data_IF_725266542140
#
_entry.id   IF_725266542140
#
_cell.length_a   1.000
_cell.length_b   1.000
_cell.length_c   1.000
_cell.angle_alpha   90.00
_cell.angle_beta   90.00
_cell.angle_gamma   90.00
#
_symmetry.space_group_name_H-M   'P 1'
#
loop_
_entity.id
_entity.type
_entity.pdbx_description
1 polymer ?
#
# COMPACT_ATOMS: atom_id res chain seq x y z
N UNK A 1 24.27 10.90 -8.81
CA UNK A 1 23.11 10.54 -9.96
C UNK A 1 21.87 11.01 -8.94
N UNK A 2 20.48 12.07 -9.27
CA UNK A 2 19.23 12.04 -8.24
C UNK A 2 19.00 11.09 -8.24
N UNK A 3 18.46 11.17 -6.63
CA UNK A 3 17.77 9.57 -6.79
C UNK A 3 16.07 9.66 -7.36
N UNK A 4 15.62 9.01 -8.27
CA UNK A 4 14.68 9.02 -8.86
C UNK A 4 13.14 9.66 -7.81
N UNK A 5 12.50 9.74 -8.02
CA UNK A 5 11.02 10.41 -6.69
C UNK A 5 10.53 8.87 -7.21
N UNK A 6 9.81 8.07 -5.49
CA UNK A 6 9.14 7.25 -5.76
C UNK A 6 7.99 7.60 -4.88
N UNK A 7 6.59 7.44 -5.36
CA UNK A 7 5.25 7.51 -5.30
C UNK A 7 4.46 6.73 -4.67
N UNK A 8 4.46 6.42 -3.90
CA UNK A 8 3.20 5.97 -3.20
C UNK A 8 1.89 6.31 -2.90
N UNK A 9 0.83 5.76 -3.44
CA UNK A 9 -0.79 5.93 -3.40
C UNK A 9 -1.34 5.00 -2.58
N UNK A 10 -1.51 4.97 -1.31
CA UNK A 10 -2.33 4.59 0.10
C UNK A 10 -3.70 4.84 -0.47
N UNK A 11 -4.70 3.53 -0.44
CA UNK A 11 -5.84 4.08 -1.07
C UNK A 11 -7.04 2.37 -0.35
N UNK A 12 -8.35 2.35 -0.72
CA UNK A 12 -8.90 1.28 -0.98
C UNK A 12 -9.36 0.93 -2.04
N UNK A 13 -9.42 1.41 -3.39
CA UNK A 13 -9.22 1.76 -4.25
C UNK A 13 -8.08 1.48 -5.50
N UNK A 14 -6.67 0.74 -4.57
CA UNK A 14 -5.82 0.30 -5.25
C UNK A 14 -5.99 -0.96 -6.61
N UNK A 15 -6.74 -1.77 -6.70
CA UNK A 15 -7.03 -2.84 -7.63
C UNK A 15 -8.61 -1.93 -8.43
N UNK A 16 -9.80 -2.21 -7.41
CA UNK A 16 -11.31 -2.13 -7.92
C UNK A 16 -11.39 -0.72 -8.12
N UNK A 17 -12.05 0.36 -9.01
CA UNK A 17 -12.46 1.20 -9.63
C UNK A 17 -13.80 1.74 -8.70
N UNK A 18 -13.89 1.67 -6.71
CA UNK A 18 -15.17 1.77 -6.62
C UNK A 18 -15.83 3.49 -6.44
N UNK A 19 -15.13 4.24 -6.69
CA UNK A 19 -15.14 5.54 -6.43
C UNK A 19 -14.83 6.66 -7.04
N UNK A 20 -14.62 7.84 -6.86
CA UNK A 20 -13.98 8.87 -7.33
C UNK A 20 -12.22 8.97 -7.47
N UNK A 21 -11.92 8.17 -6.03
CA UNK A 21 -10.39 7.97 -5.75
C UNK A 21 -9.80 7.09 -7.33
N UNK A 22 -10.66 5.92 -7.45
CA UNK A 22 -9.88 5.39 -9.12
C UNK A 22 -9.74 6.01 -10.33
N UNK A 23 -10.59 7.12 -10.60
CA UNK A 23 -10.63 7.91 -11.60
C UNK A 23 -9.25 8.88 -11.73
N UNK A 24 -9.40 9.40 -10.57
CA UNK A 24 -7.82 10.28 -10.12
C UNK A 24 -6.69 9.88 -9.99
N UNK A 25 -6.41 8.51 -9.78
CA UNK A 25 -5.34 7.66 -9.97
C UNK A 25 -5.20 7.09 -11.09
N UNK A 26 -6.24 6.75 -12.08
CA UNK A 26 -6.33 6.53 -13.45
C UNK A 26 -5.67 7.77 -13.97
N UNK A 27 -6.49 9.10 -13.68
CA UNK A 27 -5.45 10.51 -14.06
C UNK A 27 -4.34 10.71 -14.08
N UNK A 28 -3.64 10.41 -12.93
CA UNK A 28 -2.22 10.20 -12.69
C UNK A 28 -1.34 9.50 -13.62
N UNK A 29 -1.39 8.01 -13.40
CA UNK A 29 -1.15 7.13 -13.82
C UNK A 29 -1.13 7.28 -15.37
N UNK A 30 -2.34 8.14 -16.58
CA UNK A 30 -2.24 8.27 -17.85
C UNK A 30 -1.72 9.82 -18.19
N UNK A 31 -0.93 10.40 -16.58
CA UNK A 31 -0.77 12.20 -17.16
C UNK A 31 0.88 12.14 -17.65
N UNK A 32 0.83 12.67 -18.59
CA UNK A 32 2.78 12.50 -19.23
C UNK A 32 3.58 13.49 -17.90
N UNK A 33 2.55 14.43 -17.26
CA UNK A 33 3.56 15.68 -16.49
C UNK A 33 3.67 14.24 -14.81
N UNK A 34 3.18 13.57 -14.79
CA UNK A 34 3.00 12.97 -13.68
C UNK A 34 3.82 12.39 -13.31
N UNK A 35 4.16 11.38 -14.95
CA UNK A 35 4.97 10.36 -15.55
C UNK A 35 6.60 10.73 -15.36
N UNK A 36 6.42 11.95 -15.49
CA UNK A 36 8.39 12.51 -15.87
C UNK A 36 8.35 12.54 -14.24
N UNK A 37 7.90 13.02 -13.49
CA UNK A 37 8.32 13.47 -12.05
C UNK A 37 8.09 12.01 -11.00
N UNK A 38 7.57 11.34 -11.07
CA UNK A 38 7.31 9.97 -10.61
C UNK A 38 7.85 8.64 -11.35
N UNK A 39 9.58 8.43 -11.12
CA UNK A 39 10.17 7.64 -11.71
C UNK A 39 9.59 6.15 -11.12
N UNK A 40 8.79 6.17 -9.88
CA UNK A 40 8.33 4.85 -9.30
C UNK A 40 7.50 5.51 -8.75
N UNK A 41 5.99 4.25 -8.99
CA UNK A 41 4.78 4.45 -8.49
C UNK A 41 4.11 3.01 -8.14
N UNK A 42 3.88 3.06 -6.63
CA UNK A 42 3.44 2.30 -5.62
C UNK A 42 1.66 2.05 -5.26
N UNK A 43 0.94 1.59 -5.54
CA UNK A 43 -0.23 1.68 -4.89
C UNK A 43 -0.22 0.71 -4.20
N UNK A 44 -1.12 1.18 -2.29
CA UNK A 44 -0.73 0.00 -1.48
C UNK A 44 -2.40 0.51 -1.47
N UNK A 45 -3.00 -1.12 -0.71
CA UNK A 45 -4.29 -1.11 -0.19
C UNK A 45 -4.40 -2.38 0.70
N UNK A 46 -5.82 -2.81 0.99
CA UNK A 46 -5.98 -3.75 1.55
C UNK A 46 -6.41 -4.99 0.76
N UNK A 47 -6.02 -6.21 1.10
CA UNK A 47 -6.82 -6.94 -0.01
C UNK A 47 -8.00 -7.38 0.76
N UNK A 48 -9.13 -7.01 0.12
CA UNK A 48 -10.38 -7.17 0.65
C UNK A 48 -10.94 -8.73 0.13
N UNK A 49 -10.64 -9.54 -0.83
CA UNK A 49 -10.75 -10.71 -0.46
C UNK A 49 -9.80 -11.49 -1.47
N UNK A 50 -9.88 -13.00 -0.47
CA UNK A 50 -8.91 -14.01 -0.91
C UNK A 50 -9.33 -15.27 -1.92
N UNK A 51 -10.66 -15.06 -2.09
CA UNK A 51 -11.28 -15.75 -2.93
C UNK A 51 -11.08 -15.40 -4.54
N UNK A 52 -11.18 -16.01 -5.65
CA UNK A 52 -10.99 -16.51 -7.15
C UNK A 52 -9.54 -16.78 -7.03
N UNK A 53 -9.12 -16.83 -8.39
CA UNK A 53 -7.89 -17.10 -8.64
C UNK A 53 -6.68 -15.96 -8.29
N UNK A 54 -5.66 -16.37 -8.42
CA UNK A 54 -3.87 -15.67 -8.34
C UNK A 54 -3.93 -14.40 -9.96
N UNK A 55 -4.52 -14.49 -10.72
CA UNK A 55 -5.12 -13.90 -11.88
C UNK A 55 -5.57 -12.64 -11.92
N UNK A 56 -6.37 -12.68 -10.70
CA UNK A 56 -7.69 -11.82 -10.94
C UNK A 56 -7.17 -10.98 -9.63
N UNK A 57 -6.36 -11.13 -8.72
CA UNK A 57 -5.68 -10.16 -7.87
C UNK A 57 -5.40 -8.92 -7.86
N UNK A 58 -5.04 -8.68 -8.90
CA UNK A 58 -4.58 -7.24 -9.57
C UNK A 58 -5.69 -6.63 -10.24
N UNK A 59 -6.60 -7.04 -11.03
CA UNK A 59 -7.70 -6.90 -11.42
C UNK A 59 -7.07 -7.42 -12.52
N UNK A 60 -7.84 -7.37 -14.31
CA UNK A 60 -7.68 -8.01 -15.29
C UNK A 60 -6.72 -7.41 -16.18
N UNK A 61 -6.04 -6.12 -15.77
CA UNK A 61 -4.61 -6.15 -17.01
C UNK A 61 -3.38 -5.99 -15.44
N UNK A 62 -3.51 -6.50 -14.40
CA UNK A 62 -2.85 -7.61 -13.75
C UNK A 62 -1.71 -8.25 -13.65
N UNK A 63 -0.44 -8.12 -12.87
CA UNK A 63 0.20 -9.01 -13.15
C UNK A 63 1.02 -9.44 -12.05
N UNK A 64 0.83 -10.73 -10.93
CA UNK A 64 1.20 -10.98 -10.15
C UNK A 64 2.52 -11.41 -10.03
N UNK A 65 3.23 -10.50 -9.26
CA UNK A 65 4.75 -11.29 -9.16
C UNK A 65 4.88 -12.06 -7.74
N UNK A 66 4.31 -11.85 -6.83
CA UNK A 66 4.19 -12.45 -5.46
C UNK A 66 2.79 -12.63 -5.06
N UNK A 67 2.77 -13.66 -4.57
CA UNK A 67 1.05 -13.69 -3.45
C UNK A 67 1.36 -15.06 -2.32
N UNK A 68 1.69 -14.73 -0.96
CA UNK A 68 1.63 -15.88 -0.28
C UNK A 68 0.30 -16.53 -0.33
N UNK A 69 -0.64 -15.29 -0.47
CA UNK A 69 -2.15 -15.93 -0.04
C UNK A 69 -2.52 -17.21 -1.40
N UNK A 70 -1.77 -17.06 -2.28
CA UNK A 70 -1.71 -17.94 -3.45
C UNK A 70 -0.90 -19.09 -4.07
N UNK A 71 0.39 -18.80 -2.33
CA UNK A 71 1.42 -19.65 -3.12
C UNK A 71 2.27 -19.29 -3.53
N UNK A 72 2.41 -18.43 -4.47
CA UNK A 72 3.30 -17.81 -5.44
C UNK A 72 4.15 -16.93 -4.79
N UNK A 73 5.66 -17.57 -4.55
CA UNK A 73 6.55 -17.18 -3.51
C UNK A 73 8.10 -17.58 -4.19
N UNK A 74 8.11 -16.74 -5.63
CA UNK A 74 9.51 -16.41 -6.29
C UNK A 74 10.82 -15.91 -5.10
N UNK A 75 12.08 -16.49 -4.60
CA UNK A 75 12.90 -16.74 -4.16
C UNK A 75 13.16 -15.31 -3.64
N UNK A 76 13.06 -14.33 -4.69
CA UNK A 76 13.36 -13.03 -4.02
C UNK A 76 12.64 -11.92 -3.57
N UNK A 77 11.05 -12.14 -4.04
CA UNK A 77 9.92 -11.53 -2.84
C UNK A 77 9.90 -12.20 -1.72
N UNK A 78 9.66 -13.67 -1.93
CA UNK A 78 9.67 -14.09 -0.59
C UNK A 78 10.83 -13.74 0.46
N UNK A 79 12.08 -13.59 0.13
CA UNK A 79 13.35 -13.12 1.30
C UNK A 79 12.60 -11.46 1.76
N UNK A 80 12.24 -10.79 1.20
CA UNK A 80 11.43 -9.48 1.44
C UNK A 80 10.41 -9.43 2.43
N UNK A 81 9.73 -10.27 1.64
CA UNK A 81 7.99 -10.14 2.70
C UNK A 81 8.36 -11.36 4.00
N UNK A 82 8.85 -12.75 3.90
CA UNK A 82 8.10 -13.60 4.52
C UNK A 82 8.59 -13.44 6.41
N UNK A 83 9.61 -12.00 6.73
CA UNK A 83 9.74 -11.84 7.55
C UNK A 83 8.02 -11.02 8.27
N UNK A 84 8.06 -9.76 7.24
CA UNK A 84 6.84 -8.81 7.95
C UNK A 84 5.26 -10.08 7.67
N UNK A 85 5.48 -11.16 6.81
CA UNK A 85 4.07 -11.41 6.93
C UNK A 85 4.28 -12.25 8.06
N UNK A 86 5.29 -13.11 8.70
CA UNK A 86 4.93 -13.60 9.67
C UNK A 86 4.91 -13.10 11.56
N UNK A 87 5.53 -11.98 11.25
CA UNK A 87 5.69 -10.99 12.06
C UNK A 87 4.31 -10.38 12.61
N UNK A 88 3.80 -9.73 11.64
CA UNK A 88 2.32 -9.10 11.67
C UNK A 88 1.07 -10.32 11.52
N UNK A 89 1.87 -11.04 11.05
CA UNK A 89 0.53 -12.22 10.93
C UNK A 89 -0.37 -11.77 9.61
N UNK A 90 0.20 -11.31 8.47
CA UNK A 90 -1.06 -10.43 7.20
C UNK A 90 -0.14 -12.12 5.62
N UNK A 91 -1.20 -11.59 4.96
CA UNK A 91 -0.58 -12.26 3.57
C UNK A 91 -0.41 -10.95 2.85
N UNK A 92 -0.01 -11.24 1.87
CA UNK A 92 0.94 -9.85 0.82
C UNK A 92 0.50 -10.47 -0.58
N UNK A 93 0.14 -9.91 -1.22
CA UNK A 93 -0.32 -9.54 -3.23
C UNK A 93 0.84 -8.36 -3.40
N UNK A 94 1.89 -9.14 -4.13
CA UNK A 94 2.46 -7.85 -4.99
C UNK A 94 2.65 -8.12 -6.52
N UNK A 95 2.87 -7.07 -7.24
CA UNK A 95 2.95 -7.29 -8.72
C UNK A 95 2.70 -5.49 -9.44
N UNK A 96 2.10 -5.70 -10.39
CA UNK A 96 1.47 -4.29 -11.18
C UNK A 96 0.61 -4.42 -11.97
N UNK A 97 0.21 -3.47 -11.88
CA UNK A 97 -1.36 -3.23 -12.75
C UNK A 97 -0.98 -1.97 -13.64
N UNK A 98 -1.62 -2.63 -15.51
CA UNK A 98 -1.21 -1.30 -16.70
C UNK A 98 -2.84 -0.37 -16.29
N UNK A 99 -2.61 1.11 -16.05
CA UNK A 99 -3.63 1.67 -16.42
C UNK A 99 -3.13 2.55 -18.30
N UNK A 100 -4.37 2.76 -18.82
CA UNK A 100 -4.35 3.33 -20.08
C UNK A 100 -5.53 3.69 -20.42
N UNK A 101 -5.19 5.11 -20.86
CA UNK A 101 -5.95 6.37 -21.27
C UNK A 101 -6.10 5.96 -22.74
N UNK A 102 -6.94 5.57 -23.49
CA UNK A 102 -8.10 4.96 -24.65
C UNK A 102 -8.23 6.30 -25.67
N UNK A 103 -7.90 7.51 -24.84
CA UNK A 103 -8.19 8.55 -25.90
C UNK A 103 -6.85 9.24 -26.66
N UNK A 104 -5.37 8.96 -25.94
CA UNK A 104 -4.39 9.52 -25.97
C UNK A 104 -3.13 8.69 -26.40
N UNK A 105 -3.24 7.43 -25.57
CA UNK A 105 -3.18 5.83 -25.47
C UNK A 105 -1.96 6.02 -24.66
N UNK A 106 -1.34 6.83 -23.69
CA UNK A 106 -0.74 6.86 -22.56
C UNK A 106 -1.18 5.99 -21.56
N UNK A 107 0.32 5.36 -21.52
CA UNK A 107 0.20 3.70 -20.28
C UNK A 107 1.14 4.11 -19.39
N UNK A 108 0.77 3.12 -18.54
CA UNK A 108 1.47 3.21 -17.25
C UNK A 108 1.54 2.14 -16.60
N UNK A 109 2.20 1.26 -15.84
CA UNK A 109 2.42 -0.06 -15.31
C UNK A 109 2.88 0.24 -13.74
N UNK A 110 2.09 1.34 -12.93
CA UNK A 110 2.76 1.03 -11.26
C UNK A 110 2.57 -0.19 -10.85
N UNK A 111 3.69 -0.91 -9.67
CA UNK A 111 3.43 -1.42 -8.73
C UNK A 111 2.39 -1.53 -8.17
N UNK A 112 1.60 -2.56 -7.09
CA UNK A 112 0.83 -2.66 -6.50
C UNK A 112 1.03 -3.30 -5.64
N UNK A 113 0.63 -2.96 -4.18
CA UNK A 113 1.09 -4.31 -3.12
C UNK A 113 -0.31 -4.10 -2.01
N UNK A 114 -1.01 -5.28 -2.29
CA UNK A 114 -1.80 -5.78 -1.11
C UNK A 114 -1.94 -6.12 -0.18
N UNK A 115 -2.13 -5.63 1.08
CA UNK A 115 -2.28 -6.66 2.35
C UNK A 115 -3.12 -7.72 2.66
N UNK A 116 -3.56 -8.69 3.19
CA UNK A 116 -4.55 -9.25 3.87
C UNK A 116 -4.50 -8.75 5.59
N UNK A 117 -5.05 -8.27 6.43
CA UNK A 117 -5.36 -7.94 7.53
C UNK A 117 -5.98 -8.39 8.49
N UNK A 118 -7.05 -9.38 7.55
CA UNK A 118 -7.67 -9.62 8.68
C UNK A 118 -7.57 -10.08 9.49
N UNK A 119 -6.29 -11.45 9.73
CA UNK A 119 -5.94 -12.03 10.74
C UNK A 119 -4.63 -11.22 11.31
N UNK A 120 -4.24 -10.64 11.21
CA UNK A 120 -3.27 -9.49 11.88
C UNK A 120 -3.04 -9.55 13.37
N UNK A 121 -1.43 -9.82 13.61
CA UNK A 121 -1.69 -9.78 15.27
C UNK A 121 -1.37 -8.79 15.66
N UNK A 122 -2.22 -8.71 16.77
CA UNK A 122 -2.69 -7.62 17.64
C UNK A 122 -1.57 -7.14 18.17
N UNK A 123 -0.45 -7.65 18.54
CA UNK A 123 0.63 -6.95 19.54
C UNK A 123 1.24 -5.59 18.41
N UNK A 124 1.39 -6.11 17.56
CA UNK A 124 2.10 -4.63 16.44
C UNK A 124 0.69 -3.73 16.67
N UNK A 125 -0.40 -4.39 16.13
CA UNK A 125 -1.67 -3.06 15.87
C UNK A 125 -1.93 -2.58 17.20
N UNK A 126 -1.56 -2.75 18.17
CA UNK A 126 -1.70 -2.25 19.77
C UNK A 126 -0.54 -1.13 20.39
N UNK A 127 0.18 -1.84 19.71
CA UNK A 127 1.67 -1.09 19.58
C UNK A 127 1.48 0.59 19.02
N UNK A 128 0.94 0.02 17.74
CA UNK A 128 0.76 1.46 16.65
C UNK A 128 -0.34 2.35 17.71
N UNK A 129 -1.70 1.43 17.78
CA UNK A 129 -2.92 2.57 18.46
C UNK A 129 -2.12 3.58 19.76
N UNK A 130 -1.21 2.88 20.56
CA UNK A 130 -0.32 3.25 21.23
C UNK A 130 0.36 4.39 21.17
N UNK A 131 1.57 4.23 20.21
CA UNK A 131 1.75 5.79 19.34
C UNK A 131 1.19 6.66 19.06
N UNK A 132 -0.04 6.10 18.30
CA UNK A 132 -0.45 7.35 17.32
C UNK A 132 -1.06 7.88 18.90
N UNK A 133 -1.53 7.21 19.85
CA UNK A 133 -2.27 8.28 21.17
C UNK A 133 -1.21 9.06 21.79
N UNK A 134 -0.02 8.60 22.60
CA UNK A 134 0.79 9.33 22.85
C UNK A 134 1.43 10.63 21.96
N UNK A 135 1.15 10.44 20.78
CA UNK A 135 2.04 11.57 19.75
C UNK A 135 1.27 13.13 19.44
N UNK A 136 -0.15 11.94 18.82
CA UNK A 136 -1.47 12.77 18.54
C UNK A 136 -2.71 12.68 19.47
N UNK A 137 -2.18 12.21 19.99
CA UNK A 137 -4.63 11.65 21.05
C UNK A 137 -5.14 11.39 20.28
N UNK A 138 -4.62 10.17 19.66
CA UNK A 138 -5.99 9.97 18.85
C UNK A 138 -6.36 8.51 19.67
N UNK A 139 -7.95 8.31 19.83
CA UNK A 139 -8.27 7.12 20.69
C UNK A 139 -8.60 6.26 19.83
N UNK A 140 -7.45 5.16 19.08
CA UNK A 140 -7.84 4.53 17.91
C UNK A 140 -8.70 3.25 18.64
N UNK A 141 -9.00 3.03 20.15
CA UNK A 141 -9.07 1.73 20.00
C UNK A 141 -10.75 2.16 20.65
N UNK A 142 -11.06 2.96 20.16
CA UNK A 142 -12.62 3.46 20.51
C UNK A 142 -13.41 3.04 19.28
N UNK A 143 -12.48 2.62 18.01
CA UNK A 143 -13.30 2.24 16.89
C UNK A 143 -12.57 1.18 16.11
N UNK A 144 -12.07 0.27 17.19
CA UNK A 144 -11.41 -1.02 16.63
C UNK A 144 -12.63 -1.79 16.29
N UNK A 145 -13.62 -1.91 16.83
CA UNK A 145 -15.09 -2.41 16.62
C UNK A 145 -15.91 -2.38 15.29
N UNK A 146 -15.17 -1.21 14.65
CA UNK A 146 -16.25 -0.96 12.92
C UNK A 146 -14.45 -1.13 12.01
N UNK A 147 -15.13 -2.45 11.52
CA UNK A 147 -13.80 -2.81 10.76
C UNK A 147 -13.27 -1.76 9.19
N UNK A 148 -14.66 -0.91 8.81
CA UNK A 148 -14.71 -0.14 8.21
C UNK A 148 -13.26 0.87 8.16
N UNK A 149 -12.99 0.67 9.66
CA UNK A 149 -11.87 1.73 10.75
C UNK A 149 -10.44 0.64 10.50
N UNK A 150 -10.90 -0.29 11.46
CA UNK A 150 -9.88 -1.27 11.61
C UNK A 150 -8.91 -1.71 10.84
N UNK A 151 -9.36 -2.10 9.87
CA UNK A 151 -8.80 -2.48 8.36
C UNK A 151 -7.66 -1.80 8.18
N UNK A 152 -7.85 -0.43 8.11
CA UNK A 152 -6.61 0.54 7.45
C UNK A 152 -5.40 0.74 8.66
N UNK A 153 -6.41 0.89 10.05
CA UNK A 153 -4.89 0.74 11.45
C UNK A 153 -4.40 -0.46 11.09
N UNK A 154 -4.90 -1.47 10.78
CA UNK A 154 -4.13 -3.32 10.79
C UNK A 154 -2.88 -2.70 9.74
N UNK A 155 -3.29 -1.67 8.34
CA UNK A 155 -2.81 -2.40 7.33
C UNK A 155 -1.68 -1.07 7.38
N UNK A 156 -1.60 -0.05 8.03
CA UNK A 156 -0.20 0.92 8.62
C UNK A 156 0.92 0.48 8.42
N UNK A 157 1.02 -0.15 9.67
CA UNK A 157 2.79 -1.36 9.85
C UNK A 157 3.13 -1.86 8.95
N UNK A 158 2.27 -2.93 8.23
CA UNK A 158 3.20 -3.74 7.83
C UNK A 158 3.10 -3.16 5.79
N UNK A 159 2.20 -2.15 5.94
CA UNK A 159 2.50 -1.85 4.44
C UNK A 159 4.04 -0.57 4.37
N UNK A 160 4.12 -0.13 5.51
CA UNK A 160 5.48 0.59 5.69
C UNK A 160 6.57 -0.09 5.47
N UNK A 161 6.75 -1.44 6.37
CA UNK A 161 7.94 -2.49 6.51
C UNK A 161 7.94 -2.99 5.11
N UNK A 162 6.83 -3.62 4.29
CA UNK A 162 6.78 -3.99 3.17
C UNK A 162 6.97 -3.31 1.62
N UNK A 163 7.14 -1.54 2.41
CA UNK A 163 7.76 -0.39 1.45
C UNK A 163 8.84 -0.40 1.56
N UNK A 164 9.69 -0.75 2.87
CA UNK A 164 11.28 -0.68 3.12
C UNK A 164 12.06 -1.99 2.95
N UNK A 165 10.83 -3.19 2.81
CA UNK A 165 11.92 -4.14 1.79
C UNK A 165 11.44 -4.55 -0.03
N UNK A 166 10.57 -3.62 -0.14
CA UNK A 166 11.07 -3.45 -1.90
C UNK A 166 11.91 -2.45 -1.97
N UNK A 167 12.77 -1.86 -0.85
CA UNK A 167 13.82 -1.00 -1.24
C UNK A 167 13.59 0.62 -1.80
N UNK A 168 12.27 1.01 -0.92
CA UNK A 168 11.98 2.34 -1.26
C UNK A 168 13.06 3.49 -0.68
N UNK A 169 13.30 4.54 -1.59
CA UNK A 169 14.35 5.00 -1.02
C UNK A 169 13.89 6.09 -0.08
N UNK A 170 14.22 6.07 1.22
CA UNK A 170 13.59 7.13 2.61
C UNK A 170 13.47 8.52 2.24
N UNK A 171 14.76 9.26 1.72
CA UNK A 171 14.41 10.76 1.30
C UNK A 171 13.85 11.14 0.31
N UNK A 172 13.51 9.82 -0.91
CA UNK A 172 12.73 10.78 -2.16
C UNK A 172 11.42 9.79 -2.09
N UNK A 173 10.53 9.11 -1.13
CA UNK A 173 9.68 8.17 -1.14
C UNK A 173 8.22 9.46 -0.75
N UNK A 174 7.55 9.88 -1.04
CA UNK A 174 6.28 10.69 -0.40
C UNK A 174 5.08 9.52 -0.74
N UNK A 175 4.40 9.87 0.54
CA UNK A 175 3.03 8.85 0.48
C UNK A 175 1.73 9.89 0.94
N UNK A 176 1.40 9.59 -0.27
CA UNK A 176 -0.17 10.31 -0.45
C UNK A 176 -1.01 9.31 0.02
N UNK A 177 -1.99 9.83 0.85
CA UNK A 177 -2.72 9.48 1.76
C UNK A 177 -4.07 9.62 0.87
N UNK A 178 -4.98 8.63 0.01
CA UNK A 178 -6.09 8.93 -0.05
C UNK A 178 -7.18 8.99 0.38
N UNK A 179 -8.12 10.20 1.15
CA UNK A 179 -9.02 10.38 2.46
C UNK A 179 -8.43 9.52 3.54
N UNK A 180 -9.32 9.58 4.53
CA UNK A 180 -9.30 8.40 5.90
C UNK A 180 -8.62 7.12 5.76
N UNK A 181 -8.82 6.38 4.66
CA UNK A 181 -8.29 5.00 4.37
C UNK A 181 -6.65 5.30 4.22
N UNK A 182 -6.39 6.19 3.59
CA UNK A 182 -4.93 6.19 3.96
C UNK A 182 -3.98 6.35 4.93
N UNK A 183 -4.97 7.43 5.87
CA UNK A 183 -4.49 8.36 6.94
C UNK A 183 -3.52 7.40 7.77
N UNK A 184 -3.56 6.20 8.20
CA UNK A 184 -2.98 5.68 9.48
C UNK A 184 -1.59 5.03 8.76
N UNK A 185 -1.35 4.69 7.08
CA UNK A 185 -0.54 4.28 6.52
C UNK A 185 0.57 5.56 6.76
N UNK A 186 0.11 6.93 6.41
CA UNK A 186 0.80 7.92 6.29
C UNK A 186 1.14 8.24 8.04
N UNK A 187 0.44 8.00 8.57
CA UNK A 187 0.66 8.20 10.59
C UNK A 187 1.69 6.80 10.55
N UNK A 188 1.67 5.88 10.20
CA UNK A 188 3.12 5.24 10.59
C UNK A 188 4.26 5.57 9.93
N UNK A 189 4.28 5.86 8.83
CA UNK A 189 5.59 7.02 7.86
C UNK A 189 6.04 7.87 8.85
N UNK A 190 5.27 8.81 9.64
CA UNK A 190 5.55 9.41 10.68
C UNK A 190 6.22 8.94 11.82
N UNK A 191 5.21 8.18 12.10
CA UNK A 191 5.86 7.34 14.26
C UNK A 191 7.19 6.35 13.93
N UNK A 192 7.23 6.19 12.55
CA UNK A 192 8.27 5.18 12.89
C UNK A 192 9.79 6.17 12.40
N UNK A 193 10.86 5.50 13.29
CA UNK A 193 12.24 6.27 13.70
C UNK A 193 12.63 6.20 12.31
N UNK A 194 12.58 5.03 11.71
CA UNK A 194 13.44 4.78 10.70
C UNK A 194 12.75 4.82 9.34
N UNK A 195 11.93 5.76 9.42
CA UNK A 195 11.43 6.39 7.51
C UNK A 195 11.17 7.58 8.37
N UNK A 196 12.21 8.08 6.48
CA UNK A 196 12.27 9.91 6.75
C UNK A 196 11.24 10.16 5.23
N UNK A 197 10.07 9.04 4.89
CA UNK A 197 8.87 9.32 4.20
C UNK A 197 8.42 10.76 4.23
N UNK A 198 8.05 11.41 3.13
CA UNK A 198 7.51 12.39 3.27
C UNK A 198 5.77 12.18 2.77
N UNK A 199 5.10 13.11 3.80
CA UNK A 199 3.53 12.36 3.48
C UNK A 199 2.93 13.71 3.21
N UNK A 200 1.25 13.40 2.34
CA UNK A 200 0.77 14.41 1.93
C UNK A 200 -0.86 13.69 2.35
N UNK A 201 -1.99 14.34 2.12
CA UNK A 201 -3.03 14.40 2.89
C UNK A 201 -3.92 14.83 1.60
#
# INVERSE_FOLDING_TARGET
MAMGTTVVHVTHEAVGKIGGIGAVLQGFFTCPSYLKIADRSILVGPLFTTEGSVQERLGPDGEVLYSSVDGLLPSGYRVAFERIERYYNVGIVYGRRTFTDTETGVSSSPEVLLIDVRHSDRGPVNDFKRRMYEEFGIQSQRYEHLWEYEQYVRLGPPAIAALKALGTPNESTIVVSHEFMGMPTALEAILDPNSDFRTVF
#
